data_IF_071551198780
#
_entry.id   IF_071551198780
#
_cell.length_a   1.000
_cell.length_b   1.000
_cell.length_c   1.000
_cell.angle_alpha   90.00
_cell.angle_beta   90.00
_cell.angle_gamma   90.00
#
_symmetry.space_group_name_H-M   'P 1'
#
loop_
_entity.id
_entity.type
_entity.pdbx_description
1 polymer ?
#
# COMPACT_ATOMS: atom_id res chain seq x y z
N UNK A 1 35.53 -40.33 -22.60
CA UNK A 1 34.54 -40.02 -21.21
C UNK A 1 34.87 -38.77 -20.84
N UNK A 2 35.76 -37.54 -21.33
CA UNK A 2 35.62 -36.08 -20.84
C UNK A 2 34.11 -35.43 -21.63
N UNK A 3 33.63 -36.06 -22.47
CA UNK A 3 32.56 -35.44 -23.55
C UNK A 3 31.33 -35.72 -22.71
N UNK A 4 31.36 -36.14 -21.82
CA UNK A 4 29.86 -36.38 -21.17
C UNK A 4 30.07 -35.75 -20.00
N UNK A 5 31.03 -34.83 -19.36
CA UNK A 5 31.35 -33.92 -18.44
C UNK A 5 30.75 -32.77 -19.22
N UNK A 6 31.24 -32.27 -20.21
CA UNK A 6 30.55 -30.69 -20.55
C UNK A 6 29.48 -31.03 -21.04
N UNK A 7 28.87 -31.84 -21.47
CA UNK A 7 27.31 -31.71 -21.50
C UNK A 7 26.53 -31.38 -20.23
N UNK A 8 27.00 -31.83 -19.14
CA UNK A 8 26.49 -32.15 -18.03
C UNK A 8 26.42 -30.62 -17.44
N UNK A 9 27.61 -30.20 -17.62
CA UNK A 9 27.98 -28.99 -17.37
C UNK A 9 27.26 -27.50 -17.82
N UNK A 10 27.12 -27.40 -19.36
CA UNK A 10 26.11 -26.84 -20.06
C UNK A 10 24.67 -27.05 -19.68
N UNK A 11 24.12 -27.74 -18.89
CA UNK A 11 22.36 -28.29 -18.59
C UNK A 11 22.39 -26.83 -17.37
N UNK A 12 23.23 -26.90 -16.67
CA UNK A 12 22.80 -26.23 -15.67
C UNK A 12 22.55 -24.91 -15.33
N UNK A 13 23.15 -24.30 -16.59
CA UNK A 13 23.23 -22.40 -16.31
C UNK A 13 21.70 -22.24 -16.86
N UNK A 14 21.02 -23.25 -17.49
CA UNK A 14 19.70 -22.43 -17.82
C UNK A 14 18.30 -22.29 -16.03
N UNK A 15 19.03 -22.40 -15.23
CA UNK A 15 17.98 -22.40 -13.85
C UNK A 15 17.94 -21.31 -13.19
N UNK A 16 18.97 -20.26 -14.10
CA UNK A 16 18.70 -18.55 -13.09
C UNK A 16 17.74 -17.32 -14.16
N UNK A 17 17.07 -17.91 -14.28
CA UNK A 17 16.21 -16.58 -15.15
C UNK A 17 14.49 -16.66 -13.94
N UNK A 18 14.63 -17.38 -12.64
CA UNK A 18 13.35 -16.73 -12.20
C UNK A 18 13.72 -15.16 -11.37
N UNK A 19 13.50 -14.03 -12.72
CA UNK A 19 12.85 -12.70 -12.29
C UNK A 19 12.17 -12.33 -11.12
N UNK A 20 12.87 -12.54 -9.93
CA UNK A 20 11.79 -12.22 -9.00
C UNK A 20 11.50 -10.53 -9.30
N UNK A 21 9.88 -10.77 -10.00
CA UNK A 21 8.86 -9.77 -9.85
C UNK A 21 9.17 -9.12 -8.39
N UNK A 22 9.56 -7.86 -8.48
CA UNK A 22 10.46 -7.25 -6.97
C UNK A 22 9.62 -6.51 -6.46
N UNK A 23 9.16 -6.15 -5.27
CA UNK A 23 8.40 -5.33 -3.97
C UNK A 23 9.03 -3.97 -4.44
N UNK A 24 10.21 -4.14 -4.90
CA UNK A 24 10.72 -2.56 -5.51
C UNK A 24 10.02 -1.60 -6.20
N UNK A 25 9.32 -2.35 -7.27
CA UNK A 25 8.03 -1.46 -7.96
C UNK A 25 6.59 -1.10 -7.11
N UNK A 26 6.34 -2.02 -6.25
CA UNK A 26 5.76 -1.37 -5.25
C UNK A 26 6.27 0.03 -4.78
N UNK A 27 7.40 -0.27 -3.91
CA UNK A 27 8.15 1.10 -3.08
C UNK A 27 8.22 2.36 -4.35
N UNK A 28 8.69 2.18 -5.55
CA UNK A 28 8.73 2.82 -6.98
C UNK A 28 7.51 3.61 -6.79
N UNK A 29 6.39 2.86 -7.15
CA UNK A 29 4.98 3.76 -7.08
C UNK A 29 4.55 4.32 -5.75
N UNK A 30 4.65 3.67 -4.50
CA UNK A 30 4.26 4.15 -3.36
C UNK A 30 3.05 4.77 -3.25
N UNK A 31 2.43 4.14 -4.16
CA UNK A 31 0.56 4.49 -3.87
C UNK A 31 -0.29 3.86 -5.48
N UNK A 32 -1.02 4.88 -5.22
CA UNK A 32 -2.07 4.39 -6.09
C UNK A 32 -2.14 5.59 -7.40
N UNK A 33 -1.58 5.14 -8.53
CA UNK A 33 -1.68 6.40 -9.85
C UNK A 33 -0.63 7.56 -9.45
N UNK A 34 -1.46 8.57 -9.68
CA UNK A 34 -0.80 9.48 -9.72
C UNK A 34 -0.66 10.06 -7.82
N UNK A 35 -1.46 9.28 -7.10
CA UNK A 35 -1.80 9.92 -5.44
C UNK A 35 -0.35 8.99 -5.11
N UNK A 36 1.11 9.67 -3.89
CA UNK A 36 1.66 8.94 -3.09
C UNK A 36 1.71 9.02 -2.18
N UNK A 37 1.73 8.16 -0.68
CA UNK A 37 1.90 8.01 -0.16
C UNK A 37 3.07 9.31 0.38
N UNK A 38 3.23 9.88 1.84
CA UNK A 38 3.84 10.68 2.63
C UNK A 38 3.29 12.04 1.58
N UNK A 39 2.72 12.45 0.63
CA UNK A 39 2.24 13.64 -0.08
C UNK A 39 1.04 14.26 0.25
N UNK A 40 1.14 15.57 0.36
CA UNK A 40 0.34 16.53 0.75
C UNK A 40 -1.57 15.88 0.39
N UNK A 41 -2.45 15.42 0.95
CA UNK A 41 -3.94 14.78 0.81
C UNK A 41 -4.77 16.07 0.34
N UNK A 42 -4.67 17.62 0.72
CA UNK A 42 -5.12 18.32 -0.01
C UNK A 42 -4.44 18.97 -1.58
N UNK A 43 -3.37 18.29 -1.75
CA UNK A 43 -2.59 18.42 -2.90
C UNK A 43 -3.75 17.50 -3.65
N UNK A 44 -4.34 16.26 -3.74
CA UNK A 44 -4.48 15.56 -4.57
C UNK A 44 -6.06 15.94 -5.27
N UNK A 45 -6.31 15.93 -6.56
CA UNK A 45 -7.18 16.14 -7.26
C UNK A 45 -8.82 15.83 -6.83
N UNK A 46 -9.58 16.44 -6.98
CA UNK A 46 -10.92 16.31 -6.53
C UNK A 46 -11.18 15.59 -4.67
N UNK A 47 -9.65 15.54 -3.85
CA UNK A 47 -9.73 15.21 -2.32
C UNK A 47 -10.27 16.61 -2.09
N UNK A 48 -11.89 16.02 -1.14
CA UNK A 48 -12.80 17.12 0.02
C UNK A 48 -11.86 16.10 1.38
N UNK A 49 -12.21 16.86 2.04
CA UNK A 49 -12.26 16.70 3.78
C UNK A 49 -13.55 16.17 4.42
N UNK A 50 -13.82 14.73 4.42
CA UNK A 50 -14.67 14.49 5.54
C UNK A 50 -14.81 14.72 6.50
N UNK A 51 -13.98 14.14 7.30
CA UNK A 51 -13.58 14.09 8.48
C UNK A 51 -12.22 14.67 9.62
N UNK A 52 -12.32 15.32 10.31
CA UNK A 52 -10.99 15.24 11.19
C UNK A 52 -11.54 14.62 12.38
N UNK A 53 -10.60 13.67 12.48
CA UNK A 53 -10.47 13.13 14.24
C UNK A 53 -9.63 12.75 14.69
N UNK A 54 -9.03 12.81 16.29
CA UNK A 54 -7.70 11.85 16.45
C UNK A 54 -7.88 10.46 16.74
N UNK A 55 -7.32 10.04 15.68
CA UNK A 55 -6.60 8.34 16.37
C UNK A 55 -6.32 8.18 17.74
N UNK A 56 -6.76 6.95 17.66
CA UNK A 56 -6.39 5.92 19.22
C UNK A 56 -5.38 7.07 20.19
N UNK A 57 -5.90 7.51 21.45
CA UNK A 57 -5.66 8.24 22.20
C UNK A 57 -5.13 9.57 22.36
N UNK A 58 -6.23 10.30 21.28
CA UNK A 58 -5.81 11.59 21.50
C UNK A 58 -4.24 12.56 21.07
N UNK A 59 -3.33 11.70 20.62
CA UNK A 59 -2.24 12.24 20.61
C UNK A 59 -2.32 13.17 18.93
N UNK A 60 -2.78 12.95 17.75
CA UNK A 60 -2.67 12.92 16.58
C UNK A 60 -4.09 13.21 15.65
N UNK A 61 -4.04 14.92 15.13
CA UNK A 61 -4.99 14.40 14.58
C UNK A 61 -5.00 13.66 13.06
N UNK A 62 -5.71 13.10 12.93
CA UNK A 62 -6.10 12.36 11.50
C UNK A 62 -7.09 12.82 10.55
N UNK A 63 -6.70 12.92 9.35
CA UNK A 63 -7.77 13.32 8.82
C UNK A 63 -8.75 12.63 7.54
N UNK A 64 -9.67 12.39 7.16
CA UNK A 64 -9.92 11.98 6.03
C UNK A 64 -10.64 12.47 5.03
N UNK A 65 -10.14 12.26 4.11
CA UNK A 65 -10.70 12.75 2.52
C UNK A 65 -11.01 11.73 1.73
N UNK A 66 -12.27 11.90 1.23
CA UNK A 66 -12.56 11.60 -0.20
C UNK A 66 -12.14 12.05 -1.24
N UNK A 67 -11.96 11.36 -2.61
CA UNK A 67 -11.19 11.79 -3.29
C UNK A 67 -12.94 11.30 -4.72
N UNK A 68 -12.74 12.67 -4.90
CA UNK A 68 -14.19 12.52 -6.41
C UNK A 68 -13.35 13.22 -7.95
N UNK A 69 -12.72 12.12 -8.25
CA UNK A 69 -12.39 12.54 -9.34
C UNK A 69 -12.36 11.55 -10.66
N UNK A 70 -12.80 11.56 -11.74
CA UNK A 70 -12.70 10.61 -13.15
C UNK A 70 -11.37 10.07 -13.30
N UNK A 71 -10.40 10.97 -12.66
CA UNK A 71 -9.28 10.02 -13.26
C UNK A 71 -9.18 8.50 -12.42
N UNK A 72 -9.95 8.76 -10.78
CA UNK A 72 -9.64 8.04 -10.37
C UNK A 72 -10.96 6.81 -9.88
N UNK A 73 -11.75 7.07 -10.83
CA UNK A 73 -13.08 6.26 -10.61
C UNK A 73 -12.90 4.56 -11.24
N UNK A 74 -11.70 4.16 -12.05
CA UNK A 74 -11.49 3.02 -12.11
C UNK A 74 -10.61 2.81 -12.39
N UNK A 75 -9.95 1.13 -12.35
CA UNK A 75 -8.40 0.19 -12.77
C UNK A 75 -8.59 -0.15 -13.76
N UNK A 76 -8.14 0.07 -14.99
CA UNK A 76 -8.70 -0.89 -16.30
C UNK A 76 -10.76 -0.41 -16.13
N UNK A 77 -10.97 -1.88 -16.24
CA UNK A 77 -12.46 -2.06 -16.67
C UNK A 77 -12.97 -1.70 -15.38
N UNK A 78 -12.42 -2.13 -14.27
CA UNK A 78 -12.96 -2.26 -12.94
C UNK A 78 -13.44 -0.87 -12.16
N UNK A 79 -14.49 -0.83 -11.83
CA UNK A 79 -15.08 0.53 -11.56
C UNK A 79 -14.42 0.38 -9.80
N UNK A 80 -14.07 1.64 -9.32
CA UNK A 80 -14.01 2.08 -7.84
C UNK A 80 -15.17 2.78 -7.43
N UNK A 81 -15.67 2.34 -6.16
CA UNK A 81 -16.72 2.70 -5.68
C UNK A 81 -16.42 4.00 -4.64
N UNK A 82 -15.22 3.64 -3.97
CA UNK A 82 -14.59 4.88 -3.26
C UNK A 82 -13.10 4.65 -3.39
N UNK A 83 -13.05 6.48 -3.29
CA UNK A 83 -10.82 6.43 -2.23
C UNK A 83 -11.30 7.31 -2.01
N UNK A 84 -10.52 6.74 -0.40
CA UNK A 84 -10.60 7.50 0.58
C UNK A 84 -8.89 7.42 1.35
N UNK A 85 -8.58 8.91 1.50
CA UNK A 85 -7.14 9.23 2.10
C UNK A 85 -7.19 9.11 3.50
N UNK A 86 -6.44 8.12 4.05
CA UNK A 86 -6.16 8.87 5.52
C UNK A 86 -4.96 9.22 5.46
N UNK A 87 -4.96 10.81 6.05
CA UNK A 87 -3.48 11.56 6.24
C UNK A 87 -3.34 11.54 8.24
N UNK A 88 -1.88 11.97 8.09
CA UNK A 88 -1.00 12.31 9.38
C UNK A 88 -0.41 13.81 9.46
N UNK A 89 -1.08 14.75 9.53
CA UNK A 89 -0.58 16.50 9.58
C UNK A 89 -0.43 16.52 8.13
N UNK A 90 -1.98 15.91 7.41
CA UNK A 90 -1.99 16.54 5.86
C UNK A 90 -0.96 15.38 5.31
N UNK A 91 -0.32 14.81 5.79
CA UNK A 91 0.26 14.04 5.00
C UNK A 91 -0.36 12.84 5.03
N UNK A 92 -0.76 11.97 3.60
CA UNK A 92 -1.18 10.52 3.50
C UNK A 92 -0.22 9.34 3.92
N UNK A 93 -1.13 8.80 4.98
CA UNK A 93 -0.53 7.75 5.75
C UNK A 93 -1.29 6.39 4.89
N UNK A 94 -2.48 6.72 4.63
CA UNK A 94 -2.96 5.37 3.69
C UNK A 94 -4.36 5.96 2.86
N UNK A 95 -4.48 5.06 1.35
CA UNK A 95 -5.31 5.14 0.50
C UNK A 95 -5.84 3.64 0.58
N UNK A 96 -7.20 3.92 0.43
CA UNK A 96 -8.36 2.64 0.50
C UNK A 96 -8.92 2.95 -0.76
N UNK A 97 -9.01 1.97 -1.64
CA UNK A 97 -10.26 1.41 -2.38
C UNK A 97 -10.93 0.54 -2.60
N UNK A 98 -12.03 1.19 -2.93
CA UNK A 98 -13.10 -0.15 -2.17
C UNK A 98 -13.47 -0.24 -4.09
N UNK A 99 -13.46 -1.29 -4.53
CA UNK A 99 -13.56 -1.72 -5.92
C UNK A 99 -15.11 -2.85 -6.17
N UNK A 100 -15.28 -3.37 -7.27
CA UNK A 100 -16.23 -3.97 -7.77
C UNK A 100 -15.47 -5.67 -7.87
N UNK A 101 -16.18 -6.87 -7.48
CA UNK A 101 -15.08 -7.21 -7.07
C UNK A 101 -14.78 -8.25 -8.43
N UNK A 102 -13.78 -8.20 -8.79
CA UNK A 102 -12.99 -8.69 -10.49
C UNK A 102 -11.79 -9.69 -10.04
N UNK A 103 -11.73 -10.70 -10.23
CA UNK A 103 -10.40 -11.61 -9.83
C UNK A 103 -9.52 -11.56 -10.49
N UNK A 104 -9.52 -10.69 -11.96
CA UNK A 104 -8.51 -10.29 -12.81
C UNK A 104 -7.65 -9.14 -12.11
N UNK A 105 -8.18 -8.22 -10.97
CA UNK A 105 -7.32 -7.36 -10.09
C UNK A 105 -6.13 -8.53 -9.23
N UNK A 106 -6.26 -9.20 -8.34
CA UNK A 106 -5.63 -10.22 -7.73
C UNK A 106 -3.86 -10.67 -9.32
N UNK A 107 -4.86 -10.99 -10.46
CA UNK A 107 -3.49 -11.35 -10.72
C UNK A 107 -2.76 -10.33 -11.52
N UNK A 108 -3.49 -9.04 -12.04
CA UNK A 108 -2.96 -7.86 -12.35
C UNK A 108 -1.63 -8.06 -11.15
N UNK A 109 -2.24 -7.87 -10.12
CA UNK A 109 -1.52 -6.93 -8.84
C UNK A 109 -0.17 -8.23 -8.93
N UNK A 110 -0.29 -9.35 -8.98
CA UNK A 110 0.70 -10.14 -8.85
C UNK A 110 1.35 -9.92 -10.15
N UNK A 111 1.02 -9.71 -11.27
CA UNK A 111 2.35 -9.23 -12.68
C UNK A 111 2.98 -7.91 -12.26
N UNK A 112 2.53 -7.32 -11.24
CA UNK A 112 3.12 -6.25 -11.35
C UNK A 112 4.17 -6.05 -10.19
N UNK A 113 3.88 -7.02 -9.08
CA UNK A 113 4.47 -6.76 -7.54
C UNK A 113 4.98 -7.98 -7.50
N UNK A 114 4.87 -9.23 -7.95
CA UNK A 114 5.07 -10.60 -7.48
C UNK A 114 4.18 -11.55 -6.92
N UNK A 115 4.32 -12.68 -6.70
CA UNK A 115 3.27 -13.20 -5.53
C UNK A 115 3.15 -12.69 -4.38
N UNK A 116 1.64 -12.74 -3.75
CA UNK A 116 1.02 -12.24 -2.94
C UNK A 116 1.47 -12.97 -1.75
N UNK A 117 1.75 -12.03 -0.51
CA UNK A 117 1.89 -13.44 1.02
C UNK A 117 0.45 -12.98 1.25
N UNK A 118 -0.10 -14.50 1.96
CA UNK A 118 -1.44 -14.62 2.23
C UNK A 118 -1.07 -14.80 4.35
N UNK A 119 -2.09 -13.68 4.91
CA UNK A 119 -2.00 -13.41 5.96
C UNK A 119 -3.32 -13.96 6.48
N UNK A 120 -3.29 -15.68 7.30
CA UNK A 120 -4.29 -16.40 7.43
C UNK A 120 -4.79 -15.73 8.73
N UNK A 121 -4.62 -14.45 9.80
CA UNK A 121 -5.21 -14.01 10.35
C UNK A 121 -6.26 -13.34 10.49
N UNK A 122 -5.35 -12.49 9.27
CA UNK A 122 -6.53 -11.04 9.09
C UNK A 122 -7.19 -11.87 7.36
N UNK A 123 -7.65 -13.03 7.08
CA UNK A 123 -7.78 -13.74 5.75
C UNK A 123 -7.54 -12.79 4.54
N UNK A 124 -6.45 -11.83 4.26
CA UNK A 124 -6.07 -10.88 3.73
C UNK A 124 -4.31 -11.38 3.03
N UNK A 125 -4.41 -11.10 1.51
CA UNK A 125 -3.20 -10.93 0.62
C UNK A 125 -2.54 -9.44 0.58
N UNK A 126 -0.85 -9.59 1.21
CA UNK A 126 -0.58 -8.73 1.05
C UNK A 126 0.71 -8.90 0.15
N UNK A 127 1.45 -7.43 -0.33
CA UNK A 127 2.76 -7.14 -0.97
C UNK A 127 3.50 -6.38 0.22
N UNK A 128 4.67 -6.38 -0.04
CA UNK A 128 5.46 -5.70 1.07
C UNK A 128 6.50 -4.80 0.76
N UNK A 129 6.78 -3.46 0.45
CA UNK A 129 7.91 -3.08 0.31
C UNK A 129 8.65 -2.50 1.50
N UNK A 130 9.45 -1.55 1.29
CA UNK A 130 10.18 -1.15 2.89
C UNK A 130 10.04 -0.03 3.47
N UNK A 131 9.10 1.14 2.35
CA UNK A 131 8.20 2.23 2.52
C UNK A 131 6.82 1.64 2.23
N UNK A 132 5.83 0.82 1.81
CA UNK A 132 4.52 0.85 1.91
C UNK A 132 4.36 -0.73 1.77
N UNK A 133 2.98 -0.86 2.22
CA UNK A 133 2.28 -2.13 2.46
C UNK A 133 1.01 -1.71 1.59
N UNK A 134 0.79 -3.18 0.57
CA UNK A 134 -0.50 -3.10 -0.31
C UNK A 134 -1.25 -4.11 0.42
N UNK A 135 -2.39 -3.85 0.94
CA UNK A 135 -3.35 -5.00 1.39
C UNK A 135 -4.55 -5.78 0.29
N UNK A 136 -4.72 -6.30 -0.35
CA UNK A 136 -6.43 -7.08 -0.61
C UNK A 136 -6.97 -7.91 0.38
N UNK A 137 -8.35 -7.57 0.16
CA UNK A 137 -8.94 -8.31 0.63
C UNK A 137 -10.66 -8.54 0.29
N UNK A 138 -11.65 -9.29 0.74
CA UNK A 138 -12.59 -9.22 0.61
C UNK A 138 -13.45 -7.81 1.48
N UNK A 139 -14.50 -7.15 0.72
CA UNK A 139 -14.55 -6.06 1.62
C UNK A 139 -16.51 -6.72 1.93
N UNK A 140 -17.38 -6.92 0.81
CA UNK A 140 -18.37 -7.42 0.66
C UNK A 140 -18.61 -8.49 -0.28
N UNK A 141 -19.58 -9.19 -0.66
CA UNK A 141 -19.91 -10.21 -1.71
C UNK A 141 -19.31 -9.62 -3.14
N UNK A 142 -19.67 -8.69 -3.30
CA UNK A 142 -19.40 -7.90 -4.71
C UNK A 142 -18.24 -6.50 -4.55
N UNK A 143 -17.81 -6.42 -3.64
CA UNK A 143 -16.64 -5.76 -3.43
C UNK A 143 -14.90 -6.08 -2.72
N UNK A 144 -13.91 -5.74 -3.09
CA UNK A 144 -12.98 -5.89 -2.62
C UNK A 144 -12.36 -4.43 -2.20
N UNK A 145 -11.42 -4.25 -1.16
CA UNK A 145 -10.41 -3.32 -0.95
C UNK A 145 -9.25 -3.52 -1.20
N UNK A 146 -8.52 -2.46 -2.03
CA UNK A 146 -7.29 -2.28 -1.35
C UNK A 146 -6.66 -1.36 -0.85
N UNK A 147 -6.07 -1.43 0.00
CA UNK A 147 -5.20 -0.39 0.90
C UNK A 147 -3.87 -0.48 0.93
N UNK A 148 -3.30 0.77 0.30
CA UNK A 148 -2.01 1.12 0.37
C UNK A 148 -1.79 1.69 1.84
N UNK A 149 -0.81 1.22 2.18
CA UNK A 149 -0.26 2.07 3.89
C UNK A 149 0.95 2.43 3.70
N UNK A 150 1.62 3.30 4.42
CA UNK A 150 2.72 3.96 4.37
C UNK A 150 3.40 3.14 5.95
N UNK A 151 4.67 2.97 5.57
CA UNK A 151 5.67 2.49 6.87
C UNK A 151 6.80 3.38 7.74
N UNK A 152 6.13 4.43 6.78
CA UNK A 152 6.97 5.88 7.30
C UNK A 152 6.87 6.35 8.30
N UNK A 153 5.23 7.29 7.76
CA UNK A 153 4.43 7.87 9.04
C UNK A 153 3.88 7.58 10.21
N UNK A 154 4.04 6.14 10.48
CA UNK A 154 3.73 5.56 11.61
C UNK A 154 4.51 5.38 12.60
N UNK A 155 5.81 5.59 11.84
CA UNK A 155 6.98 6.01 13.04
C UNK A 155 7.35 7.60 13.33
N UNK A 156 6.80 8.12 12.59
CA UNK A 156 6.80 10.14 12.87
C UNK A 156 6.06 9.87 13.71
N UNK A 157 4.95 9.26 13.76
CA UNK A 157 4.07 8.95 14.84
C UNK A 157 4.47 8.69 16.38
N UNK A 158 5.36 7.73 16.26
CA UNK A 158 5.63 7.23 17.63
C UNK A 158 6.71 8.45 17.96
N UNK A 159 7.89 8.85 17.22
CA UNK A 159 8.77 9.79 17.50
C UNK A 159 7.78 10.76 18.06
N UNK A 160 7.05 11.68 17.94
CA UNK A 160 6.11 12.45 18.03
C UNK A 160 5.49 12.34 19.20
N UNK A 161 5.36 11.20 19.34
CA UNK A 161 4.59 11.11 20.77
C UNK A 161 5.68 11.19 22.04
N UNK A 162 6.53 10.49 21.77
CA UNK A 162 8.04 10.47 22.64
C UNK A 162 8.50 12.00 22.90
N UNK A 163 8.48 12.74 22.07
CA UNK A 163 8.80 14.41 22.10
C UNK A 163 8.03 14.64 23.56
N UNK A 164 6.40 14.35 22.80
CA UNK A 164 5.83 15.07 23.96
C UNK A 164 5.48 14.58 25.18
N UNK A 165 6.13 13.38 25.40
CA UNK A 165 6.01 13.12 26.67
C UNK A 165 7.43 13.42 27.19
N UNK A 166 8.08 13.41 26.62
CA UNK A 166 9.95 13.96 27.27
C UNK A 166 9.04 15.42 27.78
N UNK A 167 8.59 16.27 26.69
CA UNK A 167 8.34 17.34 26.96
C UNK A 167 7.59 17.55 28.69
N UNK A 168 6.22 16.60 28.53
CA UNK A 168 5.64 16.87 30.13
C UNK A 168 6.55 16.73 31.07
N UNK A 169 7.56 15.79 30.58
CA UNK A 169 8.88 15.23 31.56
C UNK A 169 9.71 16.53 32.26
N UNK A 170 10.09 17.12 31.31
CA UNK A 170 11.00 18.46 31.36
C UNK A 170 10.11 19.33 32.94
N UNK A 171 8.65 19.47 32.60
CA UNK A 171 7.73 20.52 33.17
C UNK A 171 7.90 19.67 34.82
N UNK A 172 8.30 18.83 35.48
CA UNK A 172 8.18 18.33 36.72
C UNK A 172 9.46 18.18 37.20
#
# INVERSE_FOLDING_TARGET
MLFRYIITLLLSVWMHSLVAQSPAELDSRNGFKDIRLGTRADSVKGAKLRKEFTAKENVYPSQTYVVEHPEYATIGDVKIKSVELGAYRNLIETITLITDKDPRLMKALENLFGRATYDAKNYQYFWRGDSVILTYKSHSKNSLILEYRSLVIPRMMVEDRKSKIDKIAEDF
#
